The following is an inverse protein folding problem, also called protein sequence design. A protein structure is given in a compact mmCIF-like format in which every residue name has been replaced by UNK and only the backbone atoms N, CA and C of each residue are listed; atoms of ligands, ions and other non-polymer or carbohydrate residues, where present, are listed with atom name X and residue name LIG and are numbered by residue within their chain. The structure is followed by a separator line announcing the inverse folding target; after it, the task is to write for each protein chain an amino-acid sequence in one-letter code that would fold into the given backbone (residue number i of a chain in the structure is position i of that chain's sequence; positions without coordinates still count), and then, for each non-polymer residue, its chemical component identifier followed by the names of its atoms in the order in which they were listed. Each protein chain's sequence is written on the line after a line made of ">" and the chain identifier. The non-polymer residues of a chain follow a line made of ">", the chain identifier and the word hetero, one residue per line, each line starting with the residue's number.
data_IF_404687456183
#
_entry.id   IF_404687456183
#
_cell.length_a   1.000
_cell.length_b   1.000
_cell.length_c   1.000
_cell.angle_alpha   90.00
_cell.angle_beta   90.00
_cell.angle_gamma   90.00
#
_symmetry.space_group_name_H-M   'P 1'
#
loop_
_entity.id
_entity.type
_entity.pdbx_description
1 polymer ?
#
# COMPACT_ATOMS: atom_id res chain seq x y z
N UNK A 1 -13.09 9.92 11.49
CA UNK A 1 -12.51 8.75 10.31
C UNK A 1 -11.11 9.73 9.67
N UNK A 2 -11.02 11.16 9.54
CA UNK A 2 -9.50 11.11 8.90
C UNK A 2 -8.32 10.58 9.18
N UNK A 3 -8.15 10.54 10.43
CA UNK A 3 -6.65 9.76 10.90
C UNK A 3 -6.89 8.07 10.06
N UNK A 4 -8.05 7.52 10.64
CA UNK A 4 -7.97 6.40 10.33
C UNK A 4 -8.27 6.29 9.10
N UNK A 5 -8.34 7.28 8.13
CA UNK A 5 -8.17 6.95 6.64
C UNK A 5 -6.66 7.16 5.89
N UNK A 6 -6.13 8.11 6.64
CA UNK A 6 -4.30 8.80 7.30
C UNK A 6 -3.69 7.10 6.82
N UNK A 7 -4.20 6.22 8.18
CA UNK A 7 -3.63 4.96 8.70
C UNK A 7 -3.52 4.16 7.95
N UNK A 8 -4.53 3.40 6.71
CA UNK A 8 -4.79 2.92 5.87
C UNK A 8 -3.74 3.43 4.68
N UNK A 9 -4.36 4.86 4.07
CA UNK A 9 -3.13 5.29 3.28
C UNK A 9 -1.92 4.49 3.63
N UNK A 10 -1.30 4.74 4.69
CA UNK A 10 0.37 5.05 4.96
C UNK A 10 0.21 3.07 4.95
N UNK A 11 -0.89 2.53 5.56
CA UNK A 11 -0.39 0.77 5.67
C UNK A 11 -0.52 0.61 3.81
N UNK A 12 -1.23 1.28 2.90
CA UNK A 12 -1.25 0.46 1.91
C UNK A 12 0.26 1.10 0.98
N UNK A 13 0.87 2.42 1.45
CA UNK A 13 2.25 2.81 0.70
C UNK A 13 2.99 1.82 1.20
N UNK A 14 3.16 1.86 2.56
CA UNK A 14 4.03 0.86 2.87
C UNK A 14 4.35 -0.69 2.53
N UNK A 15 3.03 -1.19 3.26
CA UNK A 15 2.38 -2.37 2.48
C UNK A 15 1.49 -2.77 1.61
N UNK A 16 1.90 -2.86 0.06
CA UNK A 16 0.26 -2.82 -0.80
C UNK A 16 0.65 -4.07 -1.03
N UNK A 17 -0.92 -4.94 -1.12
CA UNK A 17 -1.38 -6.03 -0.86
C UNK A 17 -0.70 -6.96 -2.19
N UNK A 18 0.26 -5.79 -3.63
CA UNK A 18 0.48 -6.78 -4.46
C UNK A 18 1.54 -6.14 -4.39
N UNK A 19 2.65 -7.57 -4.95
CA UNK A 19 4.07 -6.90 -4.88
C UNK A 19 4.23 -6.26 -6.21
N UNK A 20 3.64 -6.17 -7.43
CA UNK A 20 4.20 -6.08 -8.38
C UNK A 20 2.86 -5.57 -9.22
N UNK A 21 3.06 -4.82 -10.34
CA UNK A 21 2.12 -5.27 -11.67
C UNK A 21 3.48 -4.99 -12.94
N UNK A 22 2.88 -5.06 -13.52
CA UNK A 22 3.54 -5.14 -15.01
C UNK A 22 2.66 -4.41 -16.61
N UNK A 23 3.20 -4.32 -17.53
CA UNK A 23 2.43 -3.99 -18.79
C UNK A 23 3.51 -4.82 -20.07
N UNK A 24 3.16 -5.19 -21.05
CA UNK A 24 3.30 -6.31 -21.46
C UNK A 24 3.77 -5.31 -23.16
N UNK A 25 4.55 -6.12 -24.35
CA UNK A 25 4.48 -5.69 -25.47
C UNK A 25 4.67 -4.29 -25.92
N UNK A 26 3.98 -3.65 -26.47
CA UNK A 26 4.03 -2.42 -27.38
C UNK A 26 4.25 -1.02 -26.37
N UNK A 27 3.13 -1.16 -24.80
CA UNK A 27 3.03 -0.33 -23.69
C UNK A 27 4.52 -0.40 -23.23
N UNK A 28 5.43 -1.87 -22.69
CA UNK A 28 6.50 -1.81 -22.20
C UNK A 28 7.50 -1.67 -23.37
N UNK A 29 7.83 -1.54 -24.19
CA UNK A 29 8.45 -0.71 -25.25
C UNK A 29 8.58 0.85 -24.94
N UNK A 30 7.44 1.03 -25.23
CA UNK A 30 7.08 2.62 -24.65
C UNK A 30 7.59 3.11 -23.53
N UNK A 31 7.41 2.11 -22.26
CA UNK A 31 8.16 2.74 -20.84
C UNK A 31 9.04 2.46 -20.85
N UNK A 32 10.05 1.48 -21.66
CA UNK A 32 11.51 0.93 -21.57
C UNK A 32 12.39 1.87 -22.30
N UNK A 33 11.77 2.74 -23.27
CA UNK A 33 11.92 3.46 -24.94
C UNK A 33 12.66 2.60 -25.64
N UNK A 34 12.45 1.70 -25.85
CA UNK A 34 13.12 0.66 -26.99
C UNK A 34 11.68 0.83 -28.34
N UNK A 35 13.07 0.68 -29.17
CA UNK A 35 12.18 0.77 -30.71
C UNK A 35 10.98 -0.59 -31.50
N UNK A 36 11.60 -1.28 -30.38
CA UNK A 36 10.82 -2.95 -31.17
C UNK A 36 10.90 -4.06 -29.94
N UNK A 37 9.64 -4.58 -29.87
CA UNK A 37 9.76 -5.33 -29.13
C UNK A 37 10.51 -6.68 -29.05
N UNK A 38 11.60 -7.55 -28.83
CA UNK A 38 11.97 -8.72 -28.85
C UNK A 38 10.77 -9.62 -29.28
N UNK A 39 11.40 -10.73 -30.04
CA UNK A 39 10.04 -11.99 -30.75
C UNK A 39 9.62 -12.69 -29.07
N UNK A 40 10.75 -12.76 -28.27
CA UNK A 40 10.72 -13.30 -26.98
C UNK A 40 9.55 -12.53 -26.45
N UNK A 41 8.99 -11.61 -26.52
CA UNK A 41 7.98 -10.37 -26.05
C UNK A 41 9.26 -9.58 -24.70
N UNK A 42 8.41 -8.97 -24.07
CA UNK A 42 8.90 -7.43 -23.12
C UNK A 42 7.49 -7.28 -22.37
N UNK A 43 8.27 -7.47 -21.26
CA UNK A 43 7.47 -6.64 -20.01
C UNK A 43 8.44 -5.57 -19.03
N UNK A 44 7.41 -4.80 -18.70
CA UNK A 44 8.09 -3.66 -17.83
C UNK A 44 7.17 -3.72 -16.40
N UNK A 45 8.18 -4.25 -15.19
CA UNK A 45 7.91 -4.46 -13.83
C UNK A 45 7.87 -3.34 -12.74
N UNK A 46 6.88 -3.40 -12.85
CA UNK A 46 6.30 -2.05 -11.69
C UNK A 46 6.67 -2.54 -9.72
N UNK A 47 8.12 -2.29 -9.01
CA UNK A 47 7.43 -2.63 -7.60
C UNK A 47 7.02 -1.72 -6.80
N UNK A 48 5.78 -1.97 -6.77
CA UNK A 48 4.66 -1.25 -5.60
C UNK A 48 4.85 -0.94 -4.38
N UNK A 49 6.30 -1.60 -3.34
CA UNK A 49 6.47 -0.99 -2.49
C UNK A 49 7.69 -0.30 -2.42
N UNK A 50 8.89 -0.54 -3.66
CA UNK A 50 9.95 0.30 -4.10
C UNK A 50 9.13 2.07 -3.95
N UNK A 51 7.92 1.83 -4.83
CA UNK A 51 7.66 3.03 -5.33
C UNK A 51 7.14 4.06 -4.01
N UNK A 52 6.15 3.12 -3.58
CA UNK A 52 6.01 3.28 -2.07
C UNK A 52 7.01 4.06 -0.86
N UNK A 53 8.19 3.22 -1.27
CA UNK A 53 9.28 3.68 0.06
C UNK A 53 10.67 4.31 -0.85
N UNK A 54 10.49 4.87 -2.03
CA UNK A 54 11.33 5.91 -2.70
C UNK A 54 12.03 7.00 -1.84
N UNK A 55 13.06 7.05 -1.49
CA UNK A 55 13.70 7.98 -0.88
C UNK A 55 13.47 9.39 -1.39
N UNK A 56 13.55 9.36 -2.66
CA UNK A 56 13.23 10.66 -3.70
C UNK A 56 12.01 11.14 -3.83
N UNK A 57 10.85 10.45 -3.16
CA UNK A 57 9.46 10.70 -3.28
C UNK A 57 8.96 11.08 -1.83
N UNK A 58 10.08 10.31 -0.76
CA UNK A 58 8.92 10.06 0.42
C UNK A 58 9.85 10.41 1.62
N UNK A 59 9.96 11.74 2.27
CA UNK A 59 10.67 11.46 3.64
C UNK A 59 10.47 10.73 4.43
N UNK A 60 11.02 10.63 5.00
CA UNK A 60 11.47 9.26 6.31
C UNK A 60 10.39 7.94 5.39
N UNK A 61 11.04 7.09 4.56
CA UNK A 61 10.36 6.37 3.57
C UNK A 61 9.66 5.24 4.60
N UNK A 62 10.66 4.54 5.02
CA UNK A 62 10.54 3.63 5.94
C UNK A 62 9.92 4.39 7.27
N UNK A 63 9.59 4.95 7.42
CA UNK A 63 8.78 5.22 9.11
C UNK A 63 7.25 5.61 8.57
N UNK A 64 6.40 4.73 9.82
CA UNK A 64 4.86 4.47 9.73
C UNK A 64 4.36 5.96 9.84
N UNK A 65 4.13 6.88 9.09
CA UNK A 65 3.74 8.47 9.43
C UNK A 65 2.55 8.22 8.62
N UNK A 66 0.60 8.08 9.04
CA UNK A 66 0.09 8.92 8.52
C UNK A 66 -0.46 10.19 8.33
N UNK A 67 -0.05 11.03 9.40
CA UNK A 67 0.01 12.45 9.24
C UNK A 67 0.80 13.21 8.22
N UNK A 68 1.63 12.39 7.10
CA UNK A 68 2.08 12.61 5.74
C UNK A 68 0.45 13.15 5.33
N UNK A 69 -0.66 12.13 5.28
CA UNK A 69 -1.69 12.41 4.06
C UNK A 69 -2.43 12.96 5.28
N UNK A 70 -2.61 13.55 6.54
CA UNK A 70 -3.09 14.75 6.84
C UNK A 70 -3.53 16.15 6.36
N UNK A 71 -4.07 16.99 6.45
CA UNK A 71 -4.34 18.56 5.94
C UNK A 71 -2.83 19.20 6.08
N UNK A 72 -2.48 19.56 5.31
CA UNK A 72 -1.16 19.94 5.52
C UNK A 72 0.32 19.68 5.31
N UNK A 73 0.04 17.74 5.68
CA UNK A 73 0.78 16.86 5.11
C UNK A 73 1.37 16.91 3.98
N UNK A 74 2.72 16.28 3.46
CA UNK A 74 3.48 16.15 2.59
C UNK A 74 2.89 15.55 1.50
N UNK A 75 1.33 14.87 1.40
CA UNK A 75 0.95 13.56 0.97
C UNK A 75 -0.58 13.93 0.69
N UNK A 76 -0.98 14.95 1.07
CA UNK A 76 -2.74 15.81 1.59
C UNK A 76 -3.28 15.19 0.11
N UNK A 77 -2.62 15.20 -1.00
CA UNK A 77 -3.41 15.45 -2.11
C UNK A 77 -3.09 14.23 -3.06
N UNK A 78 -2.68 13.11 -2.24
CA UNK A 78 -2.06 11.52 -2.66
C UNK A 78 -3.27 10.34 -2.06
N UNK A 79 -3.88 9.68 -2.92
CA UNK A 79 -4.94 9.01 -2.81
C UNK A 79 -4.49 7.28 -2.89
N UNK A 80 -5.57 6.67 -2.86
CA UNK A 80 -5.37 5.21 -3.27
C UNK A 80 -4.99 5.13 -4.50
N UNK A 81 -5.99 5.94 -5.24
CA UNK A 81 -5.92 5.94 -7.17
C UNK A 81 -5.19 6.89 -7.04
N UNK A 82 -3.82 6.93 -8.07
CA UNK A 82 -2.92 8.10 -8.27
C UNK A 82 -3.49 8.68 -9.23
N UNK A 83 -3.48 10.40 -9.25
CA UNK A 83 -3.85 11.29 -9.93
C UNK A 83 -2.95 11.34 -11.17
N UNK A 84 -3.50 12.14 -12.55
CA UNK A 84 -2.70 12.16 -13.70
C UNK A 84 -1.44 13.06 -13.56
N UNK A 85 -1.04 13.44 -12.36
CA UNK A 85 0.50 14.55 -12.53
C UNK A 85 1.35 13.88 -12.06
N UNK A 86 1.21 12.89 -10.68
CA UNK A 86 2.78 12.34 -10.25
C UNK A 86 1.88 10.86 -9.41
N UNK A 87 2.80 9.53 -9.76
CA UNK A 87 2.46 8.70 -9.02
C UNK A 87 3.03 8.49 -7.67
N UNK A 88 3.04 8.89 -6.82
CA UNK A 88 3.85 8.63 -5.24
C UNK A 88 3.64 7.27 -4.72
N UNK A 89 2.43 6.97 -5.45
CA UNK A 89 2.25 5.16 -5.03
C UNK A 89 1.02 5.11 -5.75
N UNK A 90 1.00 3.78 -5.73
CA UNK A 90 -0.13 2.62 -6.78
C UNK A 90 -0.57 1.35 -6.28
N UNK A 91 -1.16 1.38 -4.60
CA UNK A 91 -1.56 -0.31 -3.95
C UNK A 91 -2.44 -0.85 -4.99
N UNK A 92 -3.18 -0.12 -6.02
CA UNK A 92 -4.33 -0.62 -6.55
C UNK A 92 -4.01 -0.33 -8.00
N UNK A 93 -2.97 -0.03 -8.52
CA UNK A 93 -2.36 0.29 -10.00
C UNK A 93 -3.08 1.42 -10.40
N UNK A 94 -2.90 1.96 -11.16
CA UNK A 94 -2.76 3.17 -11.83
C UNK A 94 -3.44 2.48 -13.64
N UNK A 95 -3.92 3.64 -14.16
CA UNK A 95 -4.47 4.20 -15.52
C UNK A 95 -5.55 2.75 -15.94
N UNK A 96 -5.65 2.51 -17.00
CA UNK A 96 -6.73 1.86 -17.88
C UNK A 96 -7.02 0.17 -16.86
N UNK A 97 -6.44 0.02 -16.10
CA UNK A 97 -6.23 -1.33 -15.68
C UNK A 97 -5.63 -1.36 -14.43
N UNK A 98 -6.01 0.00 -13.47
CA UNK A 98 -6.50 -0.13 -11.82
C UNK A 98 -7.39 -1.38 -11.55
N UNK A 99 -7.50 -1.10 -10.10
CA UNK A 99 -8.35 -2.37 -9.41
C UNK A 99 -9.56 -1.69 -9.27
N UNK A 100 -10.36 -2.19 -10.23
CA UNK A 100 -12.21 -1.78 -9.96
C UNK A 100 -12.87 -2.18 -8.45
N UNK A 101 -12.18 -2.98 -7.98
CA UNK A 101 -12.24 -3.27 -6.70
C UNK A 101 -12.39 -2.26 -5.96
N UNK A 102 -11.29 -1.17 -5.80
CA UNK A 102 -10.55 -0.26 -4.74
C UNK A 102 -11.48 0.12 -4.32
N UNK A 103 -12.69 1.04 -4.57
CA UNK A 103 -13.70 1.88 -3.53
C UNK A 103 -14.62 0.73 -2.47
N UNK A 104 -14.89 -0.72 -3.11
CA UNK A 104 -14.88 -1.44 -2.23
C UNK A 104 -13.84 -1.44 -1.43
N UNK A 105 -12.68 -2.21 -1.44
CA UNK A 105 -11.47 -2.54 -0.48
C UNK A 105 -11.49 -1.64 0.38
N UNK A 106 -10.96 -0.11 -0.07
CA UNK A 106 -11.11 1.19 1.36
C UNK A 106 -12.18 0.68 1.56
N UNK A 107 -13.72 0.42 1.56
CA UNK A 107 -14.50 0.53 2.65
C UNK A 107 -14.31 -0.08 3.64
N UNK A 108 -14.52 -1.27 3.34
CA UNK A 108 -14.57 -2.80 4.31
C UNK A 108 -12.89 -2.74 4.97
N UNK A 109 -11.71 -1.96 4.90
CA UNK A 109 -10.45 -2.11 5.50
C UNK A 109 -10.81 -0.71 6.45
N UNK A 110 -11.39 0.21 6.21
CA UNK A 110 -12.13 1.94 6.99
C UNK A 110 -12.87 0.71 8.11
N UNK A 111 -14.18 0.44 7.78
CA UNK A 111 -14.93 -0.21 8.33
C UNK A 111 -14.44 -1.61 9.83
N UNK A 112 -13.80 -2.03 8.67
CA UNK A 112 -13.17 -3.50 9.54
C UNK A 112 -12.22 -2.87 11.00
N UNK A 113 -10.91 -2.26 10.49
CA UNK A 113 -10.34 -1.28 11.31
C UNK A 113 -10.94 -0.33 12.37
N UNK A 114 -12.12 0.53 11.81
CA UNK A 114 -12.86 1.03 12.78
C UNK A 114 -13.75 0.65 13.90
N UNK A 115 -13.85 -0.56 13.60
CA UNK A 115 -14.54 -1.50 14.37
C UNK A 115 -13.78 -2.53 15.45
N UNK A 116 -12.41 -2.65 15.22
CA UNK A 116 -11.40 -3.25 15.96
C UNK A 116 -11.06 -2.22 16.82
N UNK A 117 -10.27 -1.23 16.44
CA UNK A 117 -9.98 -0.30 17.54
C UNK A 117 -11.09 0.10 18.22
N UNK A 118 -12.81 0.73 18.18
CA UNK A 118 -13.04 0.72 19.02
C UNK A 118 -13.66 -0.11 19.88
N UNK A 119 -13.66 -1.16 19.38
CA UNK A 119 -14.35 -2.27 21.17
C UNK A 119 -12.97 -2.90 21.50
N UNK A 120 -12.01 -2.82 21.42
CA UNK A 120 -10.78 -3.85 21.45
C UNK A 120 -9.15 -3.09 21.63
N UNK A 121 -8.76 -3.12 22.71
CA UNK A 121 -7.37 -2.86 23.01
C UNK A 121 -6.54 -4.04 22.29
N UNK A 122 -5.30 -3.70 21.74
CA UNK A 122 -4.47 -4.87 21.15
C UNK A 122 -2.78 -4.63 21.75
N UNK A 123 -2.51 -5.89 22.30
CA UNK A 123 -1.17 -6.04 22.64
C UNK A 123 -0.54 -7.23 21.94
N UNK A 124 0.60 -7.05 21.39
CA UNK A 124 1.23 -8.11 21.44
C UNK A 124 1.28 -9.38 22.65
N UNK A 125 1.33 -10.82 22.35
CA UNK A 125 1.89 -11.73 23.57
C UNK A 125 2.68 -11.33 25.05
N UNK A 126 2.60 -11.70 25.84
CA UNK A 126 3.86 -11.07 27.00
C UNK A 126 4.92 -11.75 26.60
N UNK A 127 6.09 -10.76 26.25
CA UNK A 127 7.49 -11.11 26.18
C UNK A 127 7.84 -10.99 24.50
N UNK A 128 6.75 -10.89 23.82
CA UNK A 128 6.40 -11.14 21.98
C UNK A 128 6.64 -9.84 21.45
N UNK A 129 7.36 -9.68 20.71
CA UNK A 129 7.02 -8.45 19.61
C UNK A 129 6.69 -8.59 18.39
N UNK A 130 5.90 -7.28 17.66
CA UNK A 130 5.51 -7.55 16.23
C UNK A 130 6.40 -7.50 15.43
N UNK A 131 7.04 -9.41 14.49
CA UNK A 131 7.37 -8.84 13.65
C UNK A 131 6.63 -8.47 11.99
N UNK A 132 7.18 -7.53 10.98
CA UNK A 132 6.30 -7.07 10.07
C UNK A 132 7.25 -7.52 8.98
N UNK A 133 7.88 -8.09 9.43
CA UNK A 133 8.92 -8.76 7.93
C UNK A 133 7.85 -9.42 7.30
N UNK A 134 7.86 -8.82 5.69
CA UNK A 134 7.11 -9.81 4.82
C UNK A 134 7.00 -10.88 4.25
N UNK A 135 6.40 -11.79 3.57
CA UNK A 135 6.44 -12.49 2.24
C UNK A 135 6.36 -12.47 1.06
N UNK A 136 6.86 -12.21 0.09
CA UNK A 136 6.47 -11.72 -1.54
C UNK A 136 6.05 -12.70 -2.37
N UNK A 137 4.85 -13.33 -2.07
CA UNK A 137 4.74 -14.09 -3.19
C UNK A 137 3.26 -12.69 -4.27
N UNK A 138 2.23 -13.63 -4.57
CA UNK A 138 1.46 -12.50 -5.49
C UNK A 138 0.71 -11.80 -4.79
N UNK A 139 -0.07 -12.01 -3.29
CA UNK A 139 0.17 -11.37 -2.66
C UNK A 139 1.23 -10.72 -1.55
N UNK A 140 0.87 -9.80 -0.68
CA UNK A 140 2.10 -9.64 0.52
C UNK A 140 1.84 -10.08 1.61
N UNK A 141 2.52 -10.90 1.99
CA UNK A 141 1.77 -11.22 4.01
C UNK A 141 2.63 -11.12 4.41
N UNK A 142 2.44 -10.92 5.76
CA UNK A 142 3.58 -11.23 6.84
C UNK A 142 4.49 -12.53 6.72
N UNK A 143 5.32 -12.70 6.99
CA UNK A 143 6.11 -14.14 7.08
C UNK A 143 6.33 -14.65 8.56
N UNK A 144 5.70 -14.29 9.25
CA UNK A 144 5.14 -14.61 10.77
C UNK A 144 3.62 -14.26 10.84
N UNK A 145 2.98 -14.89 11.52
CA UNK A 145 1.27 -15.07 11.78
C UNK A 145 1.54 -13.81 12.44
N UNK A 146 0.54 -12.68 12.81
CA UNK A 146 0.36 -11.60 13.73
C UNK A 146 -0.34 -12.38 15.11
N UNK A 147 0.35 -12.83 15.65
CA UNK A 147 -0.34 -13.24 17.50
C UNK A 147 -0.63 -11.77 18.42
N UNK A 148 -1.75 -11.98 18.66
CA UNK A 148 -2.06 -10.28 19.42
C UNK A 148 -3.02 -10.94 20.69
N UNK A 149 -3.27 -10.31 22.07
CA UNK A 149 -3.94 -10.55 22.92
C UNK A 149 -4.64 -8.83 22.93
N UNK A 150 -6.43 -9.91 22.64
CA UNK A 150 -7.28 -8.64 22.44
C UNK A 150 -7.89 -8.21 23.78
N UNK A 151 -8.23 -6.87 24.49
CA UNK A 151 -8.96 -6.88 25.08
C UNK A 151 -9.96 -6.09 25.14
N UNK A 152 -11.41 -6.15 25.31
CA UNK A 152 -12.42 -5.41 25.64
C UNK A 152 -12.53 -3.83 26.19
N UNK A 153 -12.26 -2.78 24.83
CA UNK A 153 -12.75 -1.44 25.85
C UNK A 153 -13.76 -1.73 26.48
N UNK A 154 -13.77 -1.40 27.97
CA UNK A 154 -14.84 -1.04 28.53
C UNK A 154 -15.08 0.64 28.34
N UNK A 155 -16.15 0.95 27.33
CA UNK A 155 -16.33 2.55 27.95
C UNK A 155 -16.82 3.28 29.61
#
# INVERSE_FOLDING_TARGET
>A
MTYLHCVVLESLRMHPPGSQRYVRAEDAAEVAGVAAVPPTGLRVHFMLGDIGRDGKTWKGPHEFRPERFMPGGEAEDVGPLPGPKEIKMMPFGAGRRFCLGMGLGMLHVKLFLAALVREFDWAPPAGETVDLTEWDGFFKTMSKPLRATITRVTM
#
